data_IF_869859122186
#
_entry.id   IF_869859122186
#
_cell.length_a   1.000
_cell.length_b   1.000
_cell.length_c   1.000
_cell.angle_alpha   90.00
_cell.angle_beta   90.00
_cell.angle_gamma   90.00
#
_symmetry.space_group_name_H-M   'P 1'
#
loop_
_entity.id
_entity.type
_entity.pdbx_description
1 polymer ?
#
# COMPACT_ATOMS: atom_id res chain seq x y z
N UNK A 1 -27.86 44.56 -4.88
CA UNK A 1 -27.55 43.00 -5.47
C UNK A 1 -26.11 42.16 -5.20
N UNK A 2 -25.49 42.36 -3.82
CA UNK A 2 -24.26 42.23 -3.56
C UNK A 2 -24.39 40.56 -2.83
N UNK A 3 -25.51 40.33 -2.04
CA UNK A 3 -25.28 38.83 -1.30
C UNK A 3 -25.24 37.83 -1.75
N UNK A 4 -25.48 37.57 -2.85
CA UNK A 4 -25.64 35.91 -3.60
C UNK A 4 -24.76 35.67 -4.12
N UNK A 5 -23.58 36.20 -4.26
CA UNK A 5 -22.67 35.68 -5.06
C UNK A 5 -21.47 35.18 -3.69
N UNK A 6 -21.62 36.07 -2.73
CA UNK A 6 -20.85 35.18 -1.35
C UNK A 6 -21.68 34.43 -0.76
N UNK A 7 -22.67 33.76 -1.08
CA UNK A 7 -23.39 32.49 -0.25
C UNK A 7 -22.87 31.28 -1.41
N UNK A 8 -22.60 31.36 -2.70
CA UNK A 8 -22.18 30.58 -3.64
C UNK A 8 -20.56 29.97 -3.53
N UNK A 9 -20.19 31.08 -3.28
CA UNK A 9 -18.72 30.88 -2.69
C UNK A 9 -18.25 29.62 -1.54
N UNK A 10 -18.97 30.25 -0.09
CA UNK A 10 -19.23 28.93 1.02
C UNK A 10 -20.05 28.19 0.84
N UNK A 11 -20.84 28.26 -0.14
CA UNK A 11 -21.32 26.45 -0.60
C UNK A 11 -20.45 25.75 -1.32
N UNK A 12 -19.76 26.39 -2.03
CA UNK A 12 -18.88 25.62 -3.03
C UNK A 12 -17.35 25.12 -2.26
N UNK A 13 -17.35 25.54 -1.15
CA UNK A 13 -16.43 25.60 0.09
C UNK A 13 -16.56 24.23 0.77
N UNK A 14 -18.17 24.59 1.64
CA UNK A 14 -18.21 23.06 2.54
C UNK A 14 -18.89 21.94 1.34
N UNK A 15 -18.96 22.06 0.29
CA UNK A 15 -19.17 20.96 -0.77
C UNK A 15 -17.75 20.53 -0.91
N UNK A 16 -16.76 21.52 -1.49
CA UNK A 16 -15.51 20.98 -1.45
C UNK A 16 -14.53 19.99 -0.42
N UNK A 17 -15.09 20.62 0.99
CA UNK A 17 -14.35 20.35 2.37
C UNK A 17 -15.62 19.11 2.63
N UNK A 18 -16.80 18.82 2.40
CA UNK A 18 -17.27 17.45 2.47
C UNK A 18 -16.63 16.07 1.45
N UNK A 19 -16.59 16.67 0.82
CA UNK A 19 -16.01 15.54 -0.49
C UNK A 19 -14.68 14.97 0.12
N UNK A 20 -13.88 16.49 0.42
CA UNK A 20 -11.88 15.66 1.24
C UNK A 20 -12.01 14.30 2.12
N UNK A 21 -13.52 15.13 3.21
CA UNK A 21 -13.88 14.22 4.12
C UNK A 21 -14.53 13.03 3.76
N UNK A 22 -15.06 13.05 2.81
CA UNK A 22 -15.63 11.83 2.41
C UNK A 22 -14.17 10.37 2.02
N UNK A 23 -13.26 10.17 3.07
CA UNK A 23 -12.18 9.17 2.49
C UNK A 23 -13.19 8.03 2.95
N UNK A 24 -14.09 7.44 2.42
CA UNK A 24 -14.81 6.45 2.44
C UNK A 24 -13.41 5.05 3.20
N UNK A 25 -13.47 4.95 4.73
CA UNK A 25 -12.53 3.40 5.25
C UNK A 25 -12.79 2.85 4.40
N UNK A 26 -12.10 2.44 3.42
CA UNK A 26 -11.95 1.09 2.52
C UNK A 26 -11.67 -0.09 3.66
N UNK A 27 -12.11 -0.75 4.35
CA UNK A 27 -12.32 -1.95 4.80
C UNK A 27 -11.32 -2.59 3.74
N UNK A 28 -9.93 -2.43 4.20
CA UNK A 28 -8.84 -3.30 3.45
C UNK A 28 -9.69 -4.40 3.62
N UNK A 29 -10.50 -4.99 2.75
CA UNK A 29 -10.62 -6.28 2.38
C UNK A 29 -9.17 -7.13 2.46
N UNK A 30 -8.69 -8.38 3.28
CA UNK A 30 -7.73 -9.10 2.57
C UNK A 30 -7.67 -9.47 1.47
N UNK A 31 -6.54 -9.28 0.84
CA UNK A 31 -6.41 -9.71 -0.75
C UNK A 31 -5.67 -11.46 -0.34
N UNK A 32 -6.77 -11.80 -0.92
CA UNK A 32 -5.62 -13.75 -1.41
C UNK A 32 -4.77 -13.45 -2.49
N UNK A 33 -3.54 -13.81 -2.26
CA UNK A 33 -2.91 -14.06 -3.08
C UNK A 33 -2.12 -12.96 -3.66
N UNK A 34 -1.80 -11.57 -3.34
CA UNK A 34 -1.62 -10.22 -4.40
C UNK A 34 -0.28 -10.35 -4.73
N UNK A 35 -0.30 -9.75 -5.95
CA UNK A 35 0.73 -9.88 -6.71
C UNK A 35 1.62 -7.96 -6.70
N UNK A 36 2.82 -8.71 -6.21
CA UNK A 36 3.45 -7.11 -6.44
C UNK A 36 4.26 -7.39 -7.45
N UNK A 37 3.72 -5.94 -8.50
CA UNK A 37 4.40 -5.79 -9.88
C UNK A 37 4.90 -4.30 -10.03
N UNK A 38 5.02 -3.63 -9.03
CA UNK A 38 6.57 -2.32 -9.19
C UNK A 38 7.25 -2.53 -7.53
N UNK A 39 8.38 -1.77 -7.73
CA UNK A 39 9.54 -1.94 -7.51
C UNK A 39 9.60 -0.48 -6.19
N UNK A 40 8.28 0.18 -6.16
CA UNK A 40 8.06 1.67 -5.48
C UNK A 40 8.18 1.04 -4.06
N UNK A 41 8.53 1.64 -3.07
CA UNK A 41 7.91 1.49 -1.55
C UNK A 41 7.05 1.33 -1.22
N UNK A 42 5.96 2.48 -1.40
CA UNK A 42 4.49 2.74 -0.97
C UNK A 42 3.68 2.49 -2.58
N UNK A 43 2.44 2.53 -2.08
CA UNK A 43 1.13 2.42 -2.91
C UNK A 43 0.87 0.65 -3.63
N UNK A 44 -0.28 1.41 -4.31
CA UNK A 44 -0.88 0.28 -5.03
C UNK A 44 0.29 -0.75 -5.84
N UNK A 45 -0.06 -1.76 -5.61
CA UNK A 45 1.18 -2.75 -6.39
C UNK A 45 2.22 -3.09 -5.73
N UNK A 46 3.11 -2.16 -5.01
CA UNK A 46 4.23 -2.53 -4.06
C UNK A 46 3.99 -3.53 -3.18
N UNK A 47 5.33 -3.94 -2.53
CA UNK A 47 5.82 -5.25 -1.85
C UNK A 47 4.97 -4.74 -0.44
N UNK A 48 5.62 -3.79 0.25
CA UNK A 48 4.87 -3.19 1.66
C UNK A 48 3.10 -2.82 1.63
N UNK A 49 2.74 -3.05 0.45
CA UNK A 49 1.32 -2.98 0.55
C UNK A 49 0.60 -3.62 0.27
N UNK A 50 1.19 -5.15 -1.05
CA UNK A 50 1.09 -6.46 -0.76
C UNK A 50 0.86 -6.92 0.80
N UNK A 51 1.97 -7.03 1.62
CA UNK A 51 1.87 -7.16 2.90
C UNK A 51 0.73 -6.65 3.90
N UNK A 52 0.75 -5.54 3.77
CA UNK A 52 -0.49 -4.64 4.55
C UNK A 52 -2.04 -5.78 4.36
N UNK A 53 -1.90 -5.74 2.88
CA UNK A 53 -3.48 -6.36 2.59
C UNK A 53 -3.28 -7.89 2.11
N UNK A 54 -2.29 -8.33 2.57
CA UNK A 54 -2.49 -9.92 2.18
C UNK A 54 -3.26 -10.18 3.57
N UNK A 55 -3.85 -11.03 3.03
CA UNK A 55 -4.51 -12.47 4.56
C UNK A 55 -3.81 -12.97 5.60
N UNK A 56 -4.21 -13.12 6.30
CA UNK A 56 -3.37 -13.88 7.11
C UNK A 56 -2.73 -15.59 7.02
N UNK A 57 -2.24 -16.31 6.96
CA UNK A 57 -1.62 -17.29 6.20
C UNK A 57 -1.76 -17.20 4.58
N UNK A 58 -1.75 -16.33 4.30
CA UNK A 58 -1.93 -15.98 2.52
C UNK A 58 -0.61 -15.80 1.69
N UNK A 59 -0.47 -16.07 0.55
CA UNK A 59 0.77 -15.71 -0.05
C UNK A 59 1.20 -14.98 -0.86
N UNK A 60 1.85 -13.96 -0.95
CA UNK A 60 2.60 -12.80 -1.81
C UNK A 60 3.42 -13.25 -2.86
N UNK A 61 2.86 -13.22 -3.88
CA UNK A 61 3.62 -13.36 -5.26
C UNK A 61 4.30 -12.37 -5.91
N UNK A 62 5.55 -12.16 -6.00
CA UNK A 62 6.43 -11.21 -6.56
C UNK A 62 6.51 -11.27 -8.32
N UNK A 63 6.14 -10.42 -9.20
CA UNK A 63 6.64 -10.36 -10.77
C UNK A 63 7.98 -10.35 -10.65
N UNK A 64 8.75 -11.11 -11.77
CA UNK A 64 10.29 -10.79 -11.82
C UNK A 64 10.63 -9.45 -12.82
N UNK A 65 9.72 -8.87 -12.71
CA UNK A 65 9.70 -7.42 -13.52
C UNK A 65 10.55 -5.95 -12.71
N UNK A 66 11.05 -6.50 -11.82
CA UNK A 66 12.11 -5.30 -11.25
C UNK A 66 12.78 -6.15 -9.50
N UNK A 67 13.86 -5.64 -9.62
CA UNK A 67 13.69 -5.63 -7.74
C UNK A 67 13.36 -4.44 -6.77
N UNK A 68 12.48 -4.71 -5.77
CA UNK A 68 11.46 -3.63 -5.15
C UNK A 68 13.08 -3.33 -4.53
N UNK A 69 13.53 -1.92 -4.37
CA UNK A 69 13.57 -1.18 -3.39
C UNK A 69 12.79 -1.03 -2.19
N UNK A 70 13.15 -1.91 -0.77
CA UNK A 70 11.78 -1.56 0.15
C UNK A 70 12.51 -0.88 0.96
N UNK A 71 11.91 0.12 1.66
CA UNK A 71 12.37 0.27 3.27
C UNK A 71 11.59 -1.06 4.38
N UNK A 72 12.08 -0.55 5.21
CA UNK A 72 11.41 -2.32 6.60
C UNK A 72 9.92 -2.17 6.16
N UNK A 73 10.29 -3.70 6.06
CA UNK A 73 8.89 -4.72 5.61
C UNK A 73 8.95 -4.83 7.32
N UNK A 74 7.70 -4.59 7.91
CA UNK A 74 7.26 -5.17 8.82
C UNK A 74 6.15 -6.39 8.51
N UNK A 75 5.96 -7.93 8.85
CA UNK A 75 5.02 -8.55 9.25
C UNK A 75 4.81 -9.18 10.36
N UNK A 76 3.15 -8.97 10.75
CA UNK A 76 3.17 -9.10 11.58
C UNK A 76 1.63 -10.36 11.91
N UNK A 77 1.71 -11.07 10.56
CA UNK A 77 0.67 -11.95 10.84
C UNK A 77 1.80 -12.91 9.63
N UNK A 78 1.45 -14.61 10.34
CA UNK A 78 1.65 -15.69 8.86
C UNK A 78 2.07 -14.95 7.99
N UNK A 79 2.25 -14.91 6.93
CA UNK A 79 2.94 -14.92 5.35
C UNK A 79 3.86 -15.67 4.72
N UNK A 80 3.14 -16.37 3.15
CA UNK A 80 4.41 -16.56 2.45
C UNK A 80 4.59 -15.55 1.35
N UNK A 81 6.33 -15.35 1.39
CA UNK A 81 6.37 -14.53 -0.24
C UNK A 81 7.15 -15.51 -0.92
N UNK A 82 6.39 -15.50 -2.21
CA UNK A 82 6.79 -16.62 -3.44
C UNK A 82 7.57 -15.32 -4.23
N UNK A 83 8.44 -15.71 -4.37
CA UNK A 83 9.39 -15.02 -5.42
C UNK A 83 9.37 -15.81 -7.19
N UNK A 84 9.62 -15.38 -8.21
CA UNK A 84 9.82 -16.36 -9.28
C UNK A 84 10.62 -16.94 -9.38
N UNK A 85 11.85 -17.00 -8.45
CA UNK A 85 13.20 -17.80 -8.71
C UNK A 85 14.22 -16.98 -8.56
N UNK A 86 15.23 -17.48 -7.40
CA UNK A 86 15.93 -16.84 -6.54
C UNK A 86 17.06 -15.79 -7.77
N UNK A 87 17.29 -16.13 -9.22
CA UNK A 87 18.06 -15.77 -10.11
C UNK A 87 17.12 -14.83 -10.74
N UNK A 88 15.72 -14.31 -10.77
CA UNK A 88 15.02 -13.55 -11.22
C UNK A 88 14.74 -12.09 -9.91
N UNK A 89 15.12 -12.26 -8.48
CA UNK A 89 14.23 -11.67 -7.63
C UNK A 89 15.53 -11.28 -6.56
N UNK A 90 15.76 -9.84 -6.42
CA UNK A 90 16.36 -9.50 -5.79
C UNK A 90 16.06 -8.52 -4.95
N UNK A 91 15.73 -8.66 -3.07
CA UNK A 91 14.79 -7.71 -2.57
C UNK A 91 16.09 -6.83 -2.28
N UNK A 92 16.30 -5.51 -1.90
CA UNK A 92 17.13 -4.25 -2.11
C UNK A 92 17.32 -3.80 -0.93
N UNK A 93 17.62 -3.48 0.22
CA UNK A 93 17.44 -2.34 1.31
C UNK A 93 17.64 -1.48 0.58
N UNK A 94 16.85 -0.06 1.13
CA UNK A 94 16.77 1.24 0.53
C UNK A 94 17.81 1.72 2.08
N UNK A 95 17.20 3.10 2.42
CA UNK A 95 18.11 3.37 3.59
C UNK A 95 18.35 2.52 5.24
N UNK A 96 17.21 1.68 4.82
CA UNK A 96 17.36 0.93 5.99
C UNK A 96 18.67 0.02 6.02
N UNK A 97 18.86 -0.09 7.71
CA UNK A 97 19.79 -1.63 8.11
C UNK A 97 19.07 -3.09 7.83
N UNK A 98 17.95 -2.73 7.92
CA UNK A 98 17.48 -4.44 8.06
C UNK A 98 16.08 -4.31 6.77
N UNK A 99 15.64 -6.00 6.50
CA UNK A 99 14.62 -5.66 5.38
C UNK A 99 13.61 -6.24 6.10
N UNK A 100 13.45 -6.75 6.22
CA UNK A 100 12.63 -7.64 7.06
C UNK A 100 12.49 -7.79 8.81
N UNK A 101 11.63 -7.04 9.27
CA UNK A 101 11.34 -7.41 10.46
C UNK A 101 9.97 -8.24 11.15
N UNK A 102 9.93 -9.31 11.39
CA UNK A 102 8.53 -10.32 11.76
C UNK A 102 8.52 -9.70 13.46
N UNK A 103 7.21 -9.80 13.60
CA UNK A 103 6.96 -9.36 15.12
C UNK A 103 6.09 -10.53 15.29
N UNK A 104 6.21 -11.15 16.90
CA UNK A 104 4.89 -12.11 17.13
C UNK A 104 3.86 -11.98 16.74
N UNK A 105 3.34 -13.22 15.41
CA UNK A 105 2.39 -13.30 14.34
C UNK A 105 1.00 -13.90 15.52
#
# INVERSE_FOLDING_TARGET
>A
MFRLKSYAAMFALVIGLLIAFGQTARAQACVTNPVVVNNRDSGAGSLKKAVIDACAGGTIYLSASMPPEVSLIVIDKNLTIQGPGADRLTVRKGSSSRIFQVNSG
#
